data_IF_067443932107
#
_entry.id   IF_067443932107
#
_cell.length_a   1.000
_cell.length_b   1.000
_cell.length_c   1.000
_cell.angle_alpha   90.00
_cell.angle_beta   90.00
_cell.angle_gamma   90.00
#
_symmetry.space_group_name_H-M   'P 1'
#
loop_
_entity.id
_entity.type
_entity.pdbx_description
1 polymer ?
#
# COMPACT_ATOMS: atom_id res chain seq x y z
N UNK A 1 10.60 24.70 -38.47
CA UNK A 1 9.04 24.97 -38.24
C UNK A 1 8.72 23.88 -37.28
N UNK A 2 8.84 23.93 -35.87
CA UNK A 2 8.48 23.00 -35.09
C UNK A 2 7.27 23.08 -34.18
N UNK A 3 6.91 21.63 -34.64
CA UNK A 3 5.46 21.42 -33.88
C UNK A 3 5.28 20.84 -32.39
N UNK A 4 5.57 21.78 -31.70
CA UNK A 4 5.17 21.40 -29.60
C UNK A 4 4.04 20.47 -29.93
N UNK A 5 3.80 19.32 -29.86
CA UNK A 5 2.82 18.51 -29.34
C UNK A 5 2.92 18.97 -27.55
N UNK A 6 1.50 19.70 -27.78
CA UNK A 6 1.07 19.96 -26.41
C UNK A 6 0.71 18.91 -25.88
N UNK A 7 1.40 18.18 -24.99
CA UNK A 7 0.92 17.07 -23.94
C UNK A 7 -0.61 17.54 -23.54
N UNK A 8 -1.80 16.95 -23.60
CA UNK A 8 -2.82 16.93 -22.68
C UNK A 8 -2.52 15.91 -21.13
N UNK A 9 -2.07 17.43 -20.14
CA UNK A 9 -2.65 16.46 -18.86
C UNK A 9 -3.75 16.33 -18.99
N UNK A 10 -3.92 15.41 -18.72
CA UNK A 10 -5.43 14.44 -18.08
C UNK A 10 -5.26 14.93 -16.70
N UNK A 11 -6.09 16.57 -16.81
CA UNK A 11 -6.63 17.03 -14.91
C UNK A 11 -7.39 15.70 -14.47
N UNK A 12 -7.48 15.07 -13.38
CA UNK A 12 -7.94 13.92 -12.79
C UNK A 12 -9.61 15.01 -12.40
N UNK A 13 -10.30 14.49 -13.01
CA UNK A 13 -11.33 15.14 -12.76
C UNK A 13 -12.06 15.02 -11.38
N UNK A 14 -12.06 16.34 -10.76
CA UNK A 14 -12.49 16.57 -9.06
C UNK A 14 -13.60 16.07 -9.04
N UNK A 15 -13.33 14.47 -8.41
CA UNK A 15 -14.24 14.23 -7.71
C UNK A 15 -14.31 14.99 -6.33
N UNK A 16 -14.35 16.20 -5.96
CA UNK A 16 -14.65 17.08 -4.82
C UNK A 16 -15.33 16.06 -3.80
N UNK A 17 -14.85 15.17 -3.01
CA UNK A 17 -15.57 15.02 -1.69
C UNK A 17 -16.40 15.88 -1.28
N UNK A 18 -17.55 16.96 -1.89
CA UNK A 18 -18.59 17.80 -1.47
C UNK A 18 -19.67 17.08 -0.84
N UNK A 19 -19.01 17.23 0.59
CA UNK A 19 -19.64 16.71 1.86
C UNK A 19 -19.52 18.13 2.45
N UNK A 20 -20.60 18.92 2.30
CA UNK A 20 -20.35 20.60 2.47
C UNK A 20 -20.28 20.60 3.69
N UNK A 21 -19.25 21.54 4.07
CA UNK A 21 -18.47 21.95 5.49
C UNK A 21 -19.75 23.07 6.29
N UNK A 22 -21.38 22.46 6.65
CA UNK A 22 -22.17 23.49 7.65
C UNK A 22 -21.38 23.26 9.24
N UNK A 23 -20.73 24.51 10.06
CA UNK A 23 -20.45 24.44 11.15
C UNK A 23 -21.55 24.84 12.03
N UNK A 24 -22.52 24.24 12.88
CA UNK A 24 -23.29 24.86 13.77
C UNK A 24 -22.99 24.17 15.10
N UNK A 25 -22.86 24.57 15.95
CA UNK A 25 -22.23 24.57 16.79
C UNK A 25 -23.58 24.01 17.69
N UNK A 26 -23.30 23.28 18.83
CA UNK A 26 -23.04 23.67 20.77
C UNK A 26 -22.90 22.41 21.44
N UNK A 27 -21.70 22.49 21.63
CA UNK A 27 -21.36 21.61 23.12
C UNK A 27 -22.08 22.24 24.36
N UNK A 28 -22.71 21.87 25.57
CA UNK A 28 -22.89 22.51 26.50
C UNK A 28 -21.98 22.30 27.33
N UNK A 29 -21.69 23.67 28.29
CA UNK A 29 -20.99 24.41 29.58
C UNK A 29 -20.62 23.07 30.11
N UNK A 30 -19.46 23.30 30.54
CA UNK A 30 -18.73 22.19 31.62
C UNK A 30 -17.87 23.42 32.74
N UNK A 31 -18.59 23.53 34.21
CA UNK A 31 -18.35 24.02 35.39
C UNK A 31 -16.27 23.84 35.47
N UNK A 32 -16.00 24.75 35.87
CA UNK A 32 -14.18 24.51 35.94
C UNK A 32 -14.11 23.59 37.50
N UNK A 33 -13.19 23.18 37.08
CA UNK A 33 -12.43 22.21 38.22
C UNK A 33 -11.20 21.07 37.74
N UNK A 34 -9.96 22.40 37.87
CA UNK A 34 -9.19 21.47 37.41
C UNK A 34 -8.89 20.62 36.51
N UNK A 35 -8.37 21.21 34.95
CA UNK A 35 -8.10 20.54 34.05
C UNK A 35 -6.61 19.85 33.75
N UNK A 36 -7.08 18.20 34.28
CA UNK A 36 -5.77 17.15 33.63
C UNK A 36 -5.45 17.66 32.45
N UNK A 37 -3.83 17.99 32.38
CA UNK A 37 -3.18 17.52 31.10
C UNK A 37 -3.91 16.89 29.78
N UNK A 38 -4.56 17.43 28.91
CA UNK A 38 -5.54 17.24 28.18
C UNK A 38 -4.01 16.41 27.15
N UNK A 39 -3.91 15.23 26.68
CA UNK A 39 -3.16 14.43 26.12
C UNK A 39 -3.38 14.95 24.55
N UNK A 40 -2.29 15.06 23.61
CA UNK A 40 -2.55 14.97 22.41
C UNK A 40 -3.48 14.16 21.67
N UNK A 41 -4.21 12.79 22.08
CA UNK A 41 -4.67 11.70 21.63
C UNK A 41 -6.36 11.91 22.52
N UNK A 42 -6.34 12.68 23.18
CA UNK A 42 -7.68 13.19 23.96
C UNK A 42 -8.64 13.61 22.89
N UNK A 43 -8.53 13.77 21.98
CA UNK A 43 -10.24 13.98 20.56
C UNK A 43 -10.21 12.18 20.20
N UNK A 44 -9.69 11.27 20.70
CA UNK A 44 -10.19 10.04 20.30
C UNK A 44 -10.56 8.78 21.33
N UNK A 45 -10.94 9.44 22.72
CA UNK A 45 -11.13 9.63 24.11
C UNK A 45 -11.99 8.70 23.52
N UNK A 46 -12.20 7.03 24.25
CA UNK A 46 -13.34 6.31 23.87
C UNK A 46 -12.96 4.58 23.68
N UNK A 47 -13.76 3.77 23.45
CA UNK A 47 -13.30 2.62 22.80
C UNK A 47 -13.93 2.49 21.54
N UNK A 48 -12.70 1.76 20.65
CA UNK A 48 -12.88 2.07 19.26
C UNK A 48 -12.82 0.65 18.59
N UNK A 49 -13.32 0.20 17.87
CA UNK A 49 -13.30 -1.50 16.91
C UNK A 49 -12.85 -0.97 15.50
N UNK A 50 -12.23 -2.25 15.17
CA UNK A 50 -12.28 -1.81 13.53
C UNK A 50 -13.10 -2.05 12.67
N UNK A 51 -13.87 -1.52 11.62
CA UNK A 51 -15.13 -1.49 11.15
C UNK A 51 -14.67 -2.59 10.16
N UNK A 52 -12.93 -3.40 9.74
CA UNK A 52 -13.11 -3.78 8.91
C UNK A 52 -13.14 -5.43 8.86
N UNK A 53 -13.26 -5.87 10.49
CA UNK A 53 -13.50 -6.87 11.14
C UNK A 53 -15.09 -7.31 10.85
N UNK A 54 -15.89 -6.53 10.09
CA UNK A 54 -17.68 -6.99 9.34
C UNK A 54 -17.28 -7.76 8.13
N UNK A 55 -16.27 -7.78 7.94
CA UNK A 55 -16.12 -8.34 6.00
C UNK A 55 -16.45 -9.51 5.80
N UNK A 56 -16.26 -10.77 6.57
CA UNK A 56 -16.67 -11.92 6.71
C UNK A 56 -18.42 -12.69 7.34
N UNK A 57 -18.86 -11.60 7.71
CA UNK A 57 -20.14 -11.33 8.08
C UNK A 57 -21.05 -12.02 6.86
N UNK A 58 -21.53 -13.14 7.43
CA UNK A 58 -22.67 -13.96 6.11
C UNK A 58 -23.49 -13.07 5.48
N UNK A 59 -24.50 -12.39 7.13
CA UNK A 59 -25.06 -11.00 6.26
C UNK A 59 -25.17 -10.35 5.16
N UNK A 60 -24.02 -10.27 4.96
CA UNK A 60 -23.66 -9.01 3.99
C UNK A 60 -22.83 -9.87 2.36
N UNK A 61 -23.04 -10.85 2.45
CA UNK A 61 -22.96 -11.77 1.18
C UNK A 61 -23.80 -11.25 -0.22
N UNK A 62 -25.08 -11.00 -0.30
CA UNK A 62 -25.90 -10.34 -1.07
C UNK A 62 -25.68 -9.49 -1.66
N UNK A 63 -25.12 -8.38 -0.91
CA UNK A 63 -25.07 -7.16 -1.33
C UNK A 63 -23.22 -7.22 -1.72
N UNK A 64 -22.50 -7.86 -1.57
CA UNK A 64 -21.22 -8.43 -2.35
C UNK A 64 -21.67 -9.10 -3.55
N UNK A 65 -22.56 -9.46 -3.50
CA UNK A 65 -22.85 -10.11 -5.59
C UNK A 65 -22.97 -9.14 -5.83
N UNK A 66 -24.42 -8.07 -5.42
CA UNK A 66 -24.85 -7.79 -6.12
C UNK A 66 -23.94 -6.36 -6.33
N UNK A 67 -23.10 -5.72 -5.99
CA UNK A 67 -22.30 -5.27 -5.88
C UNK A 67 -21.23 -5.43 -7.06
N UNK A 68 -20.94 -6.42 -6.81
CA UNK A 68 -19.26 -7.47 -7.81
C UNK A 68 -20.16 -7.34 -9.18
N UNK A 69 -21.25 -7.63 -9.52
CA UNK A 69 -22.28 -7.85 -10.63
C UNK A 69 -21.73 -6.40 -11.47
N UNK A 70 -21.57 -5.71 -11.48
CA UNK A 70 -21.55 -4.28 -11.76
C UNK A 70 -19.90 -3.92 -11.65
N UNK A 71 -19.07 -4.36 -11.21
CA UNK A 71 -18.02 -4.37 -11.54
C UNK A 71 -16.66 -5.47 -12.61
N UNK A 72 -17.21 -5.28 -14.23
CA UNK A 72 -16.77 -6.39 -14.92
C UNK A 72 -15.13 -6.73 -14.96
N UNK A 73 -14.32 -6.24 -13.83
CA UNK A 73 -13.11 -6.65 -13.87
C UNK A 73 -12.67 -7.83 -12.45
N UNK A 74 -13.69 -7.52 -11.57
CA UNK A 74 -13.65 -8.27 -9.91
C UNK A 74 -14.54 -9.28 -10.30
N UNK A 75 -14.51 -10.72 -9.68
CA UNK A 75 -15.18 -11.44 -9.05
C UNK A 75 -15.37 -11.05 -7.50
N UNK A 76 -16.98 -11.96 -7.32
CA UNK A 76 -17.03 -11.67 -5.81
C UNK A 76 -16.50 -11.27 -4.95
N UNK A 77 -15.87 -12.41 -4.83
CA UNK A 77 -14.59 -12.81 -3.82
C UNK A 77 -13.08 -11.35 -4.01
N UNK A 78 -12.50 -11.77 -5.64
CA UNK A 78 -12.10 -9.88 -5.72
C UNK A 78 -12.29 -8.87 -5.60
N UNK A 79 -13.74 -8.28 -5.06
CA UNK A 79 -14.49 -7.36 -4.94
C UNK A 79 -14.55 -7.92 -3.35
N UNK A 80 -14.78 -8.58 -2.66
CA UNK A 80 -14.59 -9.06 -0.91
C UNK A 80 -13.15 -8.16 -0.66
N UNK A 81 -11.99 -9.01 -1.19
CA UNK A 81 -10.55 -8.55 -1.46
C UNK A 81 -10.19 -7.25 -0.95
N UNK A 82 -11.06 -6.51 -2.27
CA UNK A 82 -10.86 -5.23 -2.41
C UNK A 82 -10.68 -4.08 -1.17
N UNK A 83 -12.19 -4.21 -0.86
CA UNK A 83 -13.01 -4.21 0.29
C UNK A 83 -12.18 -4.36 1.75
N UNK A 84 -12.32 -5.92 2.03
CA UNK A 84 -11.12 -6.07 3.04
C UNK A 84 -9.50 -5.52 3.29
N UNK A 85 -9.02 -5.41 1.89
CA UNK A 85 -7.80 -4.11 1.78
C UNK A 85 -7.94 -2.85 1.97
N UNK A 86 -8.69 -2.46 1.98
CA UNK A 86 -8.92 -0.97 2.22
C UNK A 86 -8.91 -0.64 3.68
N UNK A 87 -9.62 -1.75 4.75
CA UNK A 87 -9.79 -1.13 5.66
C UNK A 87 -8.90 -2.24 6.84
N UNK A 88 -7.95 -2.75 5.50
CA UNK A 88 -6.88 -3.76 6.59
C UNK A 88 -5.77 -3.35 8.28
N UNK A 89 -5.80 -3.60 8.99
CA UNK A 89 -5.10 -2.38 10.19
C UNK A 89 -4.94 -4.23 10.91
N UNK A 90 -3.55 -3.85 11.65
CA UNK A 90 -2.90 -5.19 12.62
C UNK A 90 -3.55 -4.69 13.72
N UNK A 91 -4.00 -3.53 14.40
CA UNK A 91 -5.32 -3.26 15.93
C UNK A 91 -6.40 -3.54 15.48
N UNK A 92 -6.95 -4.19 16.35
CA UNK A 92 -8.76 -4.50 16.11
C UNK A 92 -9.42 -3.68 17.08
N UNK A 93 -8.96 -3.54 17.93
CA UNK A 93 -9.64 -2.19 19.02
C UNK A 93 -8.93 -1.24 19.53
N UNK A 94 -8.92 -0.23 19.67
CA UNK A 94 -8.14 0.77 20.44
C UNK A 94 -9.36 1.32 21.55
N UNK A 95 -8.16 1.51 22.71
CA UNK A 95 -9.25 2.56 23.52
C UNK A 95 -7.86 3.67 24.49
N UNK A 96 -8.56 4.51 24.34
CA UNK A 96 -8.09 5.83 24.23
C UNK A 96 -8.58 6.59 26.00
N UNK A 97 -8.01 7.17 26.89
CA UNK A 97 -8.38 7.28 28.25
C UNK A 97 -8.49 8.83 27.99
N UNK A 98 -7.64 9.41 27.28
CA UNK A 98 -7.85 10.99 27.29
C UNK A 98 -6.15 11.44 27.52
N UNK A 99 -5.10 10.21 27.34
CA UNK A 99 -3.84 10.84 27.72
C UNK A 99 -3.12 10.01 26.74
N UNK A 100 -1.77 10.42 26.23
CA UNK A 100 -1.28 9.63 25.31
C UNK A 100 -0.89 8.47 25.36
N UNK A 101 -1.39 7.53 26.61
CA UNK A 101 -1.67 6.10 26.34
C UNK A 101 -2.76 5.69 25.64
N UNK A 102 -2.18 4.22 24.61
CA UNK A 102 -3.45 3.76 24.04
C UNK A 102 -2.95 2.70 24.56
N UNK A 103 -4.40 1.68 24.67
CA UNK A 103 -4.12 0.19 24.59
C UNK A 103 -4.65 -0.45 23.15
N UNK A 104 -3.85 -1.18 22.44
CA UNK A 104 -4.67 -1.62 21.38
C UNK A 104 -4.80 -3.07 21.90
N UNK A 105 -5.78 -3.38 21.21
CA UNK A 105 -5.62 -5.22 20.87
C UNK A 105 -5.69 -5.22 19.38
N UNK A 106 -4.20 -6.42 19.20
CA UNK A 106 -3.39 -7.03 17.73
C UNK A 106 -4.38 -8.22 17.86
N UNK A 107 -4.61 -8.41 16.90
CA UNK A 107 -4.47 -10.23 16.49
C UNK A 107 -3.31 -10.79 15.61
N UNK A 108 -2.57 -11.73 16.23
CA UNK A 108 -1.64 -12.16 15.15
C UNK A 108 -2.62 -13.16 14.10
N UNK A 109 -1.40 -13.83 13.68
CA UNK A 109 -1.47 -14.79 12.17
C UNK A 109 -2.40 -15.77 12.89
N UNK A 110 -2.46 -16.47 13.93
CA UNK A 110 -3.71 -17.61 14.26
C UNK A 110 -4.48 -16.81 14.86
N UNK A 111 -5.03 -15.75 14.83
CA UNK A 111 -6.13 -15.35 14.82
C UNK A 111 -5.98 -15.04 16.44
N UNK A 112 -5.27 -15.07 17.53
CA UNK A 112 -5.16 -14.73 18.53
C UNK A 112 -5.12 -13.30 19.12
N UNK A 113 -6.28 -12.64 19.85
CA UNK A 113 -5.85 -11.05 20.41
C UNK A 113 -5.49 -11.13 21.45
N UNK A 114 -4.10 -10.12 21.38
CA UNK A 114 -3.82 -9.50 22.58
C UNK A 114 -3.69 -8.25 23.22
N UNK A 115 -4.24 -7.60 24.07
CA UNK A 115 -3.78 -6.17 24.94
C UNK A 115 -2.37 -6.19 24.82
N UNK A 116 -2.26 -4.86 24.60
CA UNK A 116 -0.46 -4.37 24.43
C UNK A 116 -0.92 -2.61 24.66
N UNK A 117 -0.39 -2.04 25.96
CA UNK A 117 -0.57 -0.97 25.99
C UNK A 117 0.74 -0.15 25.19
N UNK A 118 0.78 0.86 24.51
CA UNK A 118 1.43 2.00 24.70
C UNK A 118 1.38 3.11 24.52
N UNK A 119 2.51 4.13 24.63
CA UNK A 119 2.49 5.75 24.58
C UNK A 119 3.10 6.36 23.24
N UNK A 120 2.39 7.20 23.22
CA UNK A 120 2.59 8.08 21.89
C UNK A 120 3.28 9.18 22.21
N UNK A 121 4.26 9.79 21.55
CA UNK A 121 4.50 11.52 21.28
C UNK A 121 3.72 12.16 19.90
N UNK A 122 3.12 13.45 20.10
CA UNK A 122 2.87 13.64 18.63
C UNK A 122 3.78 14.55 17.60
N UNK A 123 3.92 14.15 16.85
CA UNK A 123 5.12 14.26 15.80
C UNK A 123 4.52 15.59 14.56
N UNK A 124 3.70 16.06 15.03
CA UNK A 124 3.16 17.31 13.49
C UNK A 124 2.02 16.85 12.50
N UNK A 125 1.93 17.74 11.31
CA UNK A 125 0.55 17.23 10.56
C UNK A 125 1.62 16.75 9.79
N UNK A 126 0.79 16.05 8.76
CA UNK A 126 1.51 15.35 7.33
C UNK A 126 0.26 15.43 6.25
N UNK A 127 0.45 16.53 5.23
CA UNK A 127 -0.53 16.20 4.26
C UNK A 127 -1.03 15.07 3.55
N UNK A 128 -2.30 14.79 3.51
CA UNK A 128 -2.55 13.76 2.37
C UNK A 128 -2.76 13.74 1.30
N UNK A 129 -1.65 12.97 0.02
CA UNK A 129 -1.61 13.35 -1.05
C UNK A 129 -3.11 12.97 -1.58
N UNK A 130 -3.54 14.06 -2.71
CA UNK A 130 -5.03 13.83 -3.61
C UNK A 130 -5.45 14.11 -2.47
N UNK A 131 -5.79 14.81 -1.67
CA UNK A 131 -6.82 15.53 -0.72
C UNK A 131 -5.70 17.29 -0.18
N UNK A 132 -6.89 17.86 -0.69
CA UNK A 132 -5.93 19.41 -0.45
C UNK A 132 -6.76 19.49 0.54
N UNK A 133 -5.95 20.38 1.61
CA UNK A 133 -6.12 21.05 2.78
C UNK A 133 -6.58 20.06 3.79
N UNK A 134 -6.06 18.76 3.74
CA UNK A 134 -5.97 17.49 4.45
C UNK A 134 -5.50 17.25 4.66
N UNK A 135 -5.16 16.89 5.83
CA UNK A 135 -4.00 16.55 7.10
C UNK A 135 -3.95 15.21 7.97
N UNK A 136 -2.70 14.51 8.05
CA UNK A 136 -3.09 13.28 9.00
C UNK A 136 -2.75 14.13 10.20
N UNK A 137 -2.48 13.49 11.61
CA UNK A 137 -2.39 13.97 13.23
C UNK A 137 -1.22 12.50 12.97
N UNK A 138 0.05 12.97 13.07
CA UNK A 138 0.96 11.94 13.34
C UNK A 138 1.93 11.75 14.69
N UNK A 139 1.84 10.64 14.86
CA UNK A 139 2.63 10.08 15.89
C UNK A 139 3.34 8.93 16.48
N UNK A 140 4.39 8.83 16.98
CA UNK A 140 5.42 8.24 17.54
C UNK A 140 5.45 7.27 18.69
N UNK A 141 5.48 5.92 18.87
CA UNK A 141 5.88 5.24 19.98
C UNK A 141 6.95 5.51 20.69
N UNK A 142 6.70 6.41 22.18
CA UNK A 142 8.28 6.77 23.00
C UNK A 142 8.92 5.70 23.27
N UNK A 143 9.11 4.07 22.70
CA UNK A 143 9.37 3.48 22.78
C UNK A 143 8.94 2.21 22.13
N UNK A 144 10.25 1.44 22.06
CA UNK A 144 9.37 -0.18 20.96
C UNK A 144 9.16 -0.85 21.76
N UNK A 145 7.90 -1.61 21.41
CA UNK A 145 6.67 -2.04 22.22
C UNK A 145 6.92 -3.46 21.38
N UNK A 146 7.04 -4.61 22.08
CA UNK A 146 7.33 -6.33 21.79
C UNK A 146 5.64 -6.25 21.37
N UNK A 147 5.47 -6.92 20.44
CA UNK A 147 3.98 -7.09 19.75
C UNK A 147 2.86 -6.11 18.94
N UNK A 148 4.21 -4.70 18.68
CA UNK A 148 3.62 -3.30 18.13
C UNK A 148 4.42 -2.96 17.15
N UNK A 149 5.20 -3.84 16.57
CA UNK A 149 6.49 -3.24 15.73
C UNK A 149 5.69 -3.38 14.37
N UNK A 150 4.68 -3.16 13.97
CA UNK A 150 3.97 -2.44 12.78
C UNK A 150 3.32 -1.26 13.13
N UNK A 151 3.35 -1.44 14.30
CA UNK A 151 2.76 0.33 14.89
C UNK A 151 3.63 1.34 15.77
N UNK A 152 4.40 1.12 15.40
CA UNK A 152 5.55 2.07 15.87
C UNK A 152 5.43 3.80 15.49
N UNK A 153 4.75 4.10 14.51
CA UNK A 153 4.65 5.23 13.78
C UNK A 153 2.65 5.08 13.58
N UNK A 154 2.14 6.01 13.95
CA UNK A 154 0.31 6.12 13.45
C UNK A 154 0.62 7.65 13.04
N UNK A 155 -0.26 7.16 11.88
CA UNK A 155 -1.39 8.86 11.49
C UNK A 155 -2.96 8.33 11.71
N UNK A 156 -3.39 9.55 12.07
CA UNK A 156 -5.24 9.39 12.57
C UNK A 156 -5.58 10.60 11.76
N UNK A 157 -6.76 10.39 11.68
CA UNK A 157 -8.23 11.49 11.28
C UNK A 157 -8.81 11.26 12.61
N UNK A 158 -8.94 12.70 13.24
CA UNK A 158 -9.81 12.81 14.33
C UNK A 158 -11.29 12.23 13.84
N UNK A 159 -11.92 11.52 14.90
CA UNK A 159 -13.23 11.34 15.32
C UNK A 159 -14.35 12.69 14.28
N UNK A 160 -15.03 11.73 13.06
CA UNK A 160 -15.71 12.44 12.65
C UNK A 160 -17.15 11.84 12.29
N UNK A 161 -17.95 12.58 11.46
CA UNK A 161 -19.51 12.41 10.69
C UNK A 161 -19.37 12.64 9.95
N UNK A 162 -19.74 11.87 8.65
CA UNK A 162 -20.30 13.03 7.45
C UNK A 162 -21.73 12.72 7.41
N UNK A 163 -22.04 13.66 7.02
CA UNK A 163 -23.59 14.47 7.06
C UNK A 163 -24.84 13.34 8.02
N UNK A 164 -24.07 13.43 9.26
CA UNK A 164 -24.64 12.68 10.38
C UNK A 164 -25.31 11.11 10.75
N UNK A 165 -23.52 10.51 9.22
CA UNK A 165 -23.83 9.33 9.52
C UNK A 165 -22.69 8.60 10.76
N UNK A 166 -22.43 7.90 10.56
CA UNK A 166 -21.52 7.05 11.38
C UNK A 166 -20.39 7.25 12.28
N UNK A 167 -20.25 7.96 13.42
CA UNK A 167 -18.81 8.52 14.14
C UNK A 167 -17.68 7.58 14.18
N UNK A 168 -16.98 7.93 13.38
CA UNK A 168 -15.65 7.17 13.14
C UNK A 168 -14.31 7.59 12.64
N UNK A 169 -13.49 6.82 12.37
CA UNK A 169 -11.97 8.00 12.47
C UNK A 169 -11.04 6.77 11.69
N UNK A 170 -10.02 7.65 10.76
CA UNK A 170 -9.20 6.97 10.08
C UNK A 170 -7.79 6.70 10.33
N UNK A 171 -6.64 5.68 10.35
CA UNK A 171 -5.97 5.10 11.14
C UNK A 171 -4.89 4.51 9.75
N UNK A 172 -3.59 5.04 10.03
CA UNK A 172 -2.72 4.08 9.42
C UNK A 172 -1.41 3.67 10.33
N UNK A 173 -0.97 2.53 10.26
CA UNK A 173 0.25 1.77 11.30
C UNK A 173 1.25 1.32 10.52
N UNK A 174 2.87 1.99 11.01
CA UNK A 174 3.54 1.67 10.16
C UNK A 174 4.65 1.55 11.31
N UNK A 175 6.10 0.24 10.37
CA UNK A 175 6.90 0.43 11.56
C UNK A 175 8.29 1.39 10.93
N UNK A 176 8.18 2.34 9.81
CA UNK A 176 9.30 2.78 9.08
C UNK A 176 9.02 4.01 9.94
N UNK A 177 8.13 5.07 8.95
CA UNK A 177 8.01 6.38 9.62
C UNK A 177 6.46 6.38 9.00
N UNK A 178 6.15 7.92 9.87
CA UNK A 178 4.52 8.36 9.74
C UNK A 178 4.69 9.17 8.23
N UNK A 179 5.64 9.43 7.62
CA UNK A 179 5.65 9.82 6.46
C UNK A 179 5.61 8.50 5.24
N UNK A 180 5.94 7.50 5.66
CA UNK A 180 6.12 6.24 4.60
C UNK A 180 4.49 5.61 4.73
N UNK A 181 3.76 6.12 5.53
CA UNK A 181 2.58 5.75 5.90
C UNK A 181 0.82 6.82 5.31
N UNK A 182 1.88 7.61 5.70
CA UNK A 182 1.15 9.19 5.20
C UNK A 182 0.83 9.55 3.69
N UNK A 183 1.81 9.49 3.06
CA UNK A 183 1.90 9.03 1.45
C UNK A 183 1.88 8.12 0.82
N UNK A 184 0.97 6.99 1.35
CA UNK A 184 0.70 5.91 0.62
C UNK A 184 -0.35 6.16 0.10
N UNK A 185 -0.28 6.17 -1.09
CA UNK A 185 -1.23 6.50 -2.14
C UNK A 185 -2.69 5.60 -2.48
N UNK A 186 -2.39 4.36 -2.08
CA UNK A 186 -3.14 3.40 -2.54
C UNK A 186 -4.81 3.49 -1.51
N UNK A 187 -5.54 2.89 -1.60
CA UNK A 187 -6.83 3.59 -1.34
C UNK A 187 -7.26 2.72 -0.08
N UNK A 188 -6.32 2.74 0.92
CA UNK A 188 -5.79 1.86 2.20
C UNK A 188 -6.78 3.04 3.32
N UNK A 189 -7.90 2.98 4.07
CA UNK A 189 -8.36 3.35 4.93
C UNK A 189 -8.99 3.19 6.19
N UNK A 190 -8.36 2.33 6.77
CA UNK A 190 -8.55 1.75 8.09
C UNK A 190 -9.51 2.26 9.00
N UNK A 191 -10.71 1.82 9.37
CA UNK A 191 -11.63 2.58 9.51
C UNK A 191 -11.87 2.29 11.25
N UNK A 192 -12.38 3.05 12.15
CA UNK A 192 -12.62 2.49 13.60
C UNK A 192 -13.85 3.53 14.13
N UNK A 193 -14.86 2.88 14.65
CA UNK A 193 -16.51 3.30 14.63
C UNK A 193 -16.07 2.44 16.79
N UNK A 194 -16.92 3.34 17.00
CA UNK A 194 -17.50 3.27 18.57
C UNK A 194 -17.58 1.84 19.16
N UNK A 195 -17.21 1.60 19.92
CA UNK A 195 -17.25 -0.31 20.33
C UNK A 195 -18.82 -0.40 20.72
N UNK A 196 -19.39 0.54 21.74
CA UNK A 196 -21.16 0.48 21.99
C UNK A 196 -21.34 0.97 20.44
N UNK A 197 -21.38 0.52 19.24
CA UNK A 197 -22.30 0.36 18.24
C UNK A 197 -22.64 -0.97 18.01
N UNK A 198 -23.92 -0.82 18.18
CA UNK A 198 -24.63 -2.24 17.82
C UNK A 198 -24.26 -2.92 16.50
N UNK A 199 -24.44 -4.86 16.92
CA UNK A 199 -23.95 -5.17 15.70
C UNK A 199 -24.74 -4.78 14.63
N UNK A 200 -25.81 -4.72 14.69
CA UNK A 200 -27.49 -4.37 13.80
C UNK A 200 -26.46 -2.99 12.99
N UNK A 201 -26.46 -2.29 13.28
CA UNK A 201 -26.06 -0.73 13.26
C UNK A 201 -24.80 -1.33 12.55
N UNK A 202 -23.72 -1.61 12.97
CA UNK A 202 -22.67 -2.04 12.29
C UNK A 202 -22.87 -2.73 10.95
N UNK A 203 -23.74 -4.09 10.68
CA UNK A 203 -23.85 -4.33 9.61
C UNK A 203 -24.28 -3.76 8.98
N UNK A 204 -25.29 -2.65 9.18
CA UNK A 204 -26.45 -1.90 8.43
C UNK A 204 -25.30 -1.07 7.44
N UNK A 205 -24.39 -0.60 8.25
CA UNK A 205 -23.58 0.29 8.32
C UNK A 205 -22.25 -0.40 6.59
N UNK A 206 -22.12 -1.30 7.23
CA UNK A 206 -21.40 -2.31 6.58
C UNK A 206 -22.20 -2.44 5.19
N UNK A 207 -23.21 -2.62 5.37
CA UNK A 207 -23.88 -3.32 3.83
C UNK A 207 -23.99 -1.99 3.23
N UNK A 208 -24.27 -0.56 3.71
CA UNK A 208 -23.94 0.72 2.90
C UNK A 208 -22.35 0.80 2.65
N UNK A 209 -21.85 1.04 3.04
CA UNK A 209 -20.31 0.91 2.60
C UNK A 209 -20.14 -0.11 1.57
N UNK A 210 -20.69 -1.32 1.26
CA UNK A 210 -20.33 -2.63 0.42
C UNK A 210 -21.02 -1.55 -0.88
N UNK A 211 -21.74 -1.38 -0.82
CA UNK A 211 -22.50 -0.22 -2.04
C UNK A 211 -22.18 0.70 -2.77
N UNK A 212 -21.83 1.31 -1.66
CA UNK A 212 -20.98 2.73 -1.93
C UNK A 212 -19.51 2.78 -2.52
N UNK A 213 -18.86 1.29 -1.98
CA UNK A 213 -17.26 1.45 -2.05
C UNK A 213 -17.26 0.69 -3.96
N UNK A 214 -18.21 0.31 -4.55
CA UNK A 214 -18.10 -0.47 -5.64
C UNK A 214 -18.34 0.38 -6.83
N UNK A 215 -18.88 1.64 -6.56
CA UNK A 215 -18.75 3.13 -7.04
C UNK A 215 -17.18 3.86 -6.92
N UNK A 216 -16.80 3.87 -5.86
CA UNK A 216 -15.62 4.10 -5.50
C UNK A 216 -14.18 3.58 -6.17
N UNK A 217 -14.60 2.58 -6.20
CA UNK A 217 -13.08 1.80 -6.73
C UNK A 217 -12.94 1.81 -8.19
N UNK A 218 -11.91 1.99 -8.55
CA UNK A 218 -11.33 2.17 -9.98
C UNK A 218 -12.41 0.91 -11.00
N UNK A 219 -12.65 0.84 -11.62
CA UNK A 219 -13.65 -0.43 -12.64
C UNK A 219 -12.39 -0.90 -13.56
N UNK A 220 -11.10 -0.53 -13.01
CA UNK A 220 -9.95 -1.51 -13.47
C UNK A 220 -9.27 -1.76 -12.35
N UNK A 221 -8.77 -2.70 -11.28
CA UNK A 221 -8.18 -2.76 -10.61
C UNK A 221 -6.44 -2.21 -10.73
N UNK A 222 -6.50 -2.33 -12.44
CA UNK A 222 -5.36 -2.12 -12.50
C UNK A 222 -5.05 -0.05 -12.45
N UNK A 223 -5.61 0.89 -13.16
CA UNK A 223 -6.07 1.55 -12.75
C UNK A 223 -4.92 2.74 -12.69
N UNK A 224 -4.42 2.69 -11.11
CA UNK A 224 -2.97 3.14 -10.79
C UNK A 224 -2.31 2.57 -11.40
N UNK A 225 -2.19 1.42 -11.71
CA UNK A 225 -0.49 1.38 -12.31
C UNK A 225 -0.38 1.79 -14.00
N UNK A 226 -1.80 1.53 -14.70
CA UNK A 226 -1.31 2.12 -15.86
C UNK A 226 -1.41 3.65 -15.43
N UNK A 227 -1.75 4.32 -14.66
CA UNK A 227 -1.63 5.73 -14.78
C UNK A 227 0.07 6.15 -14.59
N UNK A 228 1.02 5.55 -14.25
CA UNK A 228 2.04 5.66 -14.22
C UNK A 228 3.09 5.50 -15.34
N UNK A 229 2.46 4.59 -16.25
CA UNK A 229 2.61 4.48 -18.04
C UNK A 229 3.34 2.56 -17.70
N UNK A 230 4.50 2.75 -18.58
CA UNK A 230 4.63 1.74 -18.39
C UNK A 230 6.00 1.26 -17.58
N UNK A 231 6.04 0.51 -16.83
CA UNK A 231 6.98 -0.25 -16.04
C UNK A 231 8.36 -1.43 -16.45
N UNK A 232 9.40 -1.16 -15.54
CA UNK A 232 10.13 -1.84 -16.01
C UNK A 232 10.71 -2.86 -15.54
N UNK A 233 11.02 -4.13 -15.31
CA UNK A 233 11.57 -5.16 -14.58
C UNK A 233 13.08 -4.13 -13.34
N UNK A 234 13.03 -4.12 -12.32
CA UNK A 234 14.38 -3.27 -11.62
C UNK A 234 15.43 -4.23 -12.04
N UNK A 235 15.82 -5.22 -12.23
CA UNK A 235 16.93 -6.05 -12.38
C UNK A 235 17.79 -5.32 -13.96
N UNK A 236 17.35 -4.50 -14.81
CA UNK A 236 17.08 -3.78 -15.78
C UNK A 236 18.55 -2.41 -15.35
N UNK A 237 17.88 -1.88 -13.75
CA UNK A 237 18.72 -0.76 -13.88
C UNK A 237 19.96 -1.15 -13.70
N UNK A 238 20.12 -2.13 -13.66
CA UNK A 238 22.28 -2.57 -12.79
C UNK A 238 22.75 -2.84 -14.16
N UNK A 239 21.74 -2.97 -15.20
CA UNK A 239 22.43 -2.88 -16.37
C UNK A 239 23.14 -1.54 -17.22
N UNK A 240 22.11 -0.41 -16.53
CA UNK A 240 22.44 0.79 -17.05
C UNK A 240 23.37 2.03 -16.89
N UNK A 241 23.88 2.44 -18.24
CA UNK A 241 25.19 2.83 -18.44
C UNK A 241 25.53 4.31 -18.38
N UNK A 242 24.68 5.17 -17.79
CA UNK A 242 24.02 6.56 -18.02
C UNK A 242 25.52 6.66 -16.65
N UNK A 243 25.68 7.77 -16.98
CA UNK A 243 27.03 8.30 -15.62
C UNK A 243 26.46 8.50 -14.22
N UNK A 244 25.29 8.69 -13.66
CA UNK A 244 24.52 8.92 -12.50
C UNK A 244 24.73 6.92 -12.25
N UNK A 245 24.68 6.28 -12.40
CA UNK A 245 24.81 5.14 -12.30
C UNK A 245 25.53 4.18 -12.85
N UNK A 246 26.93 5.12 -13.34
CA UNK A 246 28.04 4.43 -13.11
C UNK A 246 28.89 5.13 -11.94
N UNK A 247 28.80 6.09 -11.32
CA UNK A 247 29.27 6.90 -10.65
C UNK A 247 29.19 6.11 -9.29
N UNK A 248 27.17 5.36 -8.82
CA UNK A 248 27.01 4.70 -8.00
C UNK A 248 27.62 3.42 -8.14
N UNK A 249 27.76 2.54 -8.85
CA UNK A 249 28.77 1.71 -9.02
C UNK A 249 30.14 2.18 -8.43
N UNK A 250 30.89 2.96 -8.81
CA UNK A 250 32.54 3.48 -8.87
C UNK A 250 32.64 3.90 -6.98
N UNK A 251 31.17 4.28 -6.61
CA UNK A 251 31.43 4.74 -5.12
C UNK A 251 31.24 3.36 -4.00
N UNK A 252 30.79 2.50 -4.84
CA UNK A 252 29.83 1.03 -3.88
C UNK A 252 31.14 0.44 -4.09
N UNK A 253 32.23 0.48 -4.84
CA UNK A 253 33.33 -0.57 -5.31
C UNK A 253 34.14 0.15 -4.43
N UNK A 254 34.62 1.54 -3.74
CA UNK A 254 35.43 2.17 -3.21
C UNK A 254 34.85 1.54 -1.63
N UNK A 255 33.69 1.97 -1.06
CA UNK A 255 33.47 1.50 -0.03
C UNK A 255 33.35 0.40 0.25
N UNK A 256 33.49 -1.12 -0.12
CA UNK A 256 33.84 -2.00 -0.43
C UNK A 256 35.41 -2.47 -0.71
N UNK A 257 35.96 -1.72 -0.58
CA UNK A 257 37.24 -1.85 -1.30
C UNK A 257 37.63 -3.20 -0.05
N UNK A 258 39.05 -3.93 -0.95
CA UNK A 258 39.07 -5.13 0.00
C UNK A 258 38.49 -6.15 0.75
N UNK A 259 36.96 -5.84 0.38
CA UNK A 259 36.26 -6.96 1.27
C UNK A 259 35.55 -7.95 0.05
N UNK A 260 36.24 -8.09 -0.97
CA UNK A 260 36.04 -8.85 -1.74
C UNK A 260 36.05 -10.18 -0.63
N UNK A 261 35.05 -11.51 -0.69
CA UNK A 261 35.51 -12.89 -0.19
C UNK A 261 36.04 -13.86 -1.07
N UNK A 262 36.26 -13.41 -2.08
CA UNK A 262 37.08 -14.19 -2.85
C UNK A 262 38.74 -13.51 -3.05
N UNK A 263 39.16 -12.32 -2.54
CA UNK A 263 39.72 -11.71 -2.15
C UNK A 263 39.66 -10.31 -3.05
N UNK A 264 40.76 -9.36 -3.01
CA UNK A 264 40.07 -8.26 -3.26
C UNK A 264 39.60 -7.50 -3.17
N UNK A 265 39.13 -6.62 -4.77
CA UNK A 265 38.09 -5.72 -4.99
C UNK A 265 36.72 -6.35 -5.35
N UNK A 266 35.69 -5.82 -4.75
CA UNK A 266 34.42 -6.02 -6.02
C UNK A 266 34.73 -5.38 -7.49
N UNK A 267 34.20 -6.27 -8.51
CA UNK A 267 34.70 -5.53 -9.48
C UNK A 267 32.98 -5.65 -9.92
N UNK A 268 32.48 -3.65 -11.04
CA UNK A 268 31.15 -4.04 -11.24
C UNK A 268 30.28 -5.01 -11.68
N UNK A 269 31.10 -6.50 -12.32
CA UNK A 269 30.30 -7.48 -13.08
C UNK A 269 30.27 -8.12 -12.21
N UNK A 270 31.17 -8.33 -10.75
CA UNK A 270 30.53 -9.28 -9.59
C UNK A 270 29.71 -8.44 -8.66
N UNK A 271 29.31 -7.33 -8.70
CA UNK A 271 28.37 -6.87 -8.37
C UNK A 271 26.95 -7.09 -8.81
N UNK A 272 27.02 -6.67 -10.20
CA UNK A 272 25.55 -7.23 -11.09
C UNK A 272 25.52 -8.83 -11.30
N UNK A 273 26.10 -9.53 -10.94
CA UNK A 273 26.13 -10.54 -10.53
C UNK A 273 25.32 -11.04 -9.40
N UNK A 274 25.67 -10.51 -8.31
CA UNK A 274 25.23 -10.67 -7.10
C UNK A 274 23.95 -9.97 -6.87
N UNK A 275 23.39 -8.38 -7.52
CA UNK A 275 21.92 -8.10 -7.79
C UNK A 275 21.05 -9.16 -8.82
N UNK A 276 21.73 -9.72 -9.57
CA UNK A 276 20.80 -10.51 -10.51
C UNK A 276 20.15 -11.65 -9.44
N UNK A 277 21.21 -12.42 -8.73
CA UNK A 277 20.47 -12.95 -7.58
C UNK A 277 19.49 -12.76 -6.93
N UNK A 278 20.08 -11.90 -6.78
CA UNK A 278 18.81 -10.92 -5.09
C UNK A 278 17.48 -10.45 -5.92
N UNK A 279 17.44 -9.39 -7.01
CA UNK A 279 16.34 -8.90 -7.22
C UNK A 279 15.65 -9.64 -8.55
N UNK A 280 16.43 -11.30 -9.27
CA UNK A 280 15.89 -11.46 -10.22
C UNK A 280 16.41 -10.97 -11.82
N UNK A 281 16.28 -11.87 -12.76
CA UNK A 281 16.66 -11.44 -13.84
C UNK A 281 15.41 -11.14 -14.98
N UNK A 282 15.86 -10.49 -16.08
CA UNK A 282 14.80 -10.23 -17.26
C UNK A 282 14.48 -11.26 -17.85
N UNK A 283 14.60 -12.78 -17.60
CA UNK A 283 14.47 -13.72 -18.53
C UNK A 283 12.94 -13.88 -19.40
N UNK A 284 11.90 -13.71 -18.35
CA UNK A 284 10.69 -13.69 -18.54
C UNK A 284 9.90 -12.68 -19.58
N UNK A 285 10.33 -11.21 -18.65
CA UNK A 285 10.30 -9.88 -19.11
C UNK A 285 10.78 -8.88 -18.58
N UNK A 286 11.15 -8.19 -19.77
CA UNK A 286 11.69 -6.51 -19.51
C UNK A 286 10.74 -5.80 -19.24
N UNK A 287 9.58 -5.50 -19.64
CA UNK A 287 8.60 -4.52 -19.16
C UNK A 287 7.13 -5.17 -18.86
N UNK A 288 6.23 -3.86 -18.61
CA UNK A 288 4.75 -4.36 -18.26
C UNK A 288 4.16 -2.97 -18.56
N UNK A 289 2.97 -3.60 -19.43
CA UNK A 289 2.24 -2.37 -19.60
C UNK A 289 0.27 -2.85 -19.03
N UNK A 290 0.28 -1.72 -18.33
CA UNK A 290 -1.52 -2.07 -17.62
C UNK A 290 -2.10 -1.23 -18.68
N UNK A 291 -3.09 -1.97 -19.26
CA UNK A 291 -4.41 -0.98 -20.21
C UNK A 291 -5.46 -1.34 -20.03
N UNK A 292 -5.93 0.04 -19.48
CA UNK A 292 -7.37 -0.01 -19.03
C UNK A 292 -7.97 1.17 -19.61
N UNK A 293 -7.78 1.92 -20.64
CA UNK A 293 -8.77 2.62 -21.58
C UNK A 293 -9.27 1.94 -22.59
N UNK A 294 -10.62 2.47 -22.36
CA UNK A 294 -11.95 2.39 -22.85
C UNK A 294 -12.75 0.55 -22.77
N UNK A 295 -12.55 0.43 -21.39
CA UNK A 295 -13.25 -0.70 -20.45
C UNK A 295 -12.34 -1.99 -20.83
N UNK A 296 -10.97 -1.83 -20.90
CA UNK A 296 -9.92 -2.53 -20.83
C UNK A 296 -9.55 -2.85 -19.52
N UNK A 297 -9.09 -4.47 -18.98
CA UNK A 297 -8.31 -4.55 -17.95
C UNK A 297 -7.23 -5.71 -17.89
N UNK A 298 -6.42 -4.87 -19.18
CA UNK A 298 -5.36 -5.93 -19.46
C UNK A 298 -3.84 -5.50 -19.21
N UNK A 299 -2.77 -6.77 -19.12
CA UNK A 299 -2.25 -6.79 -18.70
C UNK A 299 -0.57 -7.16 -19.82
N UNK A 300 -0.15 -6.20 -20.72
CA UNK A 300 1.06 -6.41 -21.43
C UNK A 300 2.33 -6.52 -21.35
N UNK A 301 2.97 -7.76 -21.53
CA UNK A 301 4.74 -8.05 -20.83
C UNK A 301 5.46 -8.22 -22.42
N UNK A 302 6.32 -7.22 -22.52
CA UNK A 302 7.52 -7.06 -23.05
C UNK A 302 9.02 -7.83 -23.17
N UNK A 303 9.79 -8.73 -23.77
CA UNK A 303 10.87 -8.98 -23.51
C UNK A 303 11.56 -8.20 -24.96
N UNK A 304 12.73 -7.53 -24.47
CA UNK A 304 13.32 -6.66 -25.71
C UNK A 304 12.65 -6.09 -26.87
N UNK A 305 11.79 -5.08 -26.36
CA UNK A 305 10.81 -4.20 -27.49
C UNK A 305 9.61 -5.20 -27.68
N UNK A 306 9.72 -6.71 -27.52
CA UNK A 306 8.57 -6.89 -28.30
C UNK A 306 7.81 -7.60 -27.40
N UNK A 307 6.50 -7.45 -27.67
CA UNK A 307 5.32 -8.30 -27.15
C UNK A 307 5.39 -9.44 -27.25
N UNK A 308 5.47 -10.28 -26.19
CA UNK A 308 5.19 -11.72 -25.49
C UNK A 308 4.55 -12.10 -24.67
N UNK A 309 3.12 -11.34 -24.23
CA UNK A 309 2.38 -11.71 -23.80
C UNK A 309 1.04 -10.34 -23.24
N UNK A 310 0.00 -10.71 -23.72
CA UNK A 310 -1.22 -9.74 -23.01
C UNK A 310 -2.45 -11.04 -22.69
N UNK A 311 -3.00 -10.72 -21.90
CA UNK A 311 -4.54 -10.96 -21.90
C UNK A 311 -5.30 -10.03 -20.69
N UNK A 312 -6.39 -10.08 -20.65
CA UNK A 312 -7.53 -9.71 -19.86
C UNK A 312 -7.20 -10.60 -18.60
N UNK A 313 -7.03 -9.60 -17.08
CA UNK A 313 -7.57 -9.96 -15.72
C UNK A 313 -8.88 -10.06 -15.17
N UNK A 314 -8.89 -10.11 -14.02
CA UNK A 314 -9.31 -10.41 -12.97
C UNK A 314 -9.25 -10.11 -11.65
N UNK A 315 -9.87 -9.65 -10.80
CA UNK A 315 -9.37 -9.27 -9.60
C UNK A 315 -10.13 -10.44 -9.04
N UNK A 316 -9.36 -11.78 -8.14
CA UNK A 316 -9.61 -12.94 -7.57
C UNK A 316 -9.39 -12.53 -5.90
N UNK A 317 -9.87 -13.54 -5.25
CA UNK A 317 -9.53 -13.80 -3.55
C UNK A 317 -8.07 -13.63 -3.79
N UNK A 318 -7.81 -13.32 -2.44
CA UNK A 318 -6.61 -12.77 -2.40
C UNK A 318 -5.62 -14.28 -2.02
N UNK A 319 -4.28 -14.07 -2.37
CA UNK A 319 -3.38 -15.49 -1.93
C UNK A 319 -2.97 -15.20 -0.25
N UNK A 320 -2.89 -15.93 0.64
CA UNK A 320 -1.99 -15.84 1.58
C UNK A 320 -0.11 -15.96 1.58
N UNK A 321 0.00 -16.90 0.72
CA UNK A 321 1.59 -16.80 0.60
C UNK A 321 2.18 -15.86 -0.33
N UNK A 322 1.85 -14.53 -1.13
CA UNK A 322 1.90 -13.72 -2.09
C UNK A 322 0.74 -12.57 -1.37
N UNK A 323 0.77 -11.72 -0.47
CA UNK A 323 -0.44 -11.07 -0.14
C UNK A 323 -0.10 -9.77 -0.79
N UNK A 324 -1.29 -9.41 -1.41
CA UNK A 324 -1.51 -8.71 -2.65
C UNK A 324 -2.12 -8.96 -3.50
N UNK A 325 -2.67 -7.75 -4.75
CA UNK A 325 -4.32 -7.95 -5.62
C UNK A 325 -3.61 -9.16 -5.90
N UNK A 326 -4.29 -10.42 -6.24
CA UNK A 326 -4.41 -11.22 -6.95
C UNK A 326 -5.53 -11.09 -8.20
N UNK A 327 -4.58 -11.86 -9.22
CA UNK A 327 -5.48 -11.31 -10.31
C UNK A 327 -5.37 -12.80 -11.67
N UNK A 328 -6.13 -13.26 -11.85
CA UNK A 328 -6.14 -14.42 -12.88
C UNK A 328 -6.72 -13.70 -14.30
N UNK A 329 -6.25 -14.58 -15.50
CA UNK A 329 -6.00 -14.02 -16.75
C UNK A 329 -7.62 -15.05 -17.19
N UNK A 330 -8.55 -14.82 -18.07
CA UNK A 330 -9.68 -14.60 -18.92
C UNK A 330 -9.66 -15.24 -19.40
N UNK A 331 -9.09 -14.57 -20.45
CA UNK A 331 -8.72 -15.18 -22.17
C UNK A 331 -7.43 -15.83 -22.80
N UNK A 332 -6.43 -16.24 -21.50
CA UNK A 332 -5.30 -16.58 -21.47
C UNK A 332 -4.55 -17.61 -20.88
N UNK A 333 -4.32 -18.40 -20.94
CA UNK A 333 -3.21 -19.62 -20.06
C UNK A 333 -1.75 -19.00 -19.95
N UNK A 334 -1.50 -20.35 -19.29
CA UNK A 334 0.41 -20.27 -19.29
C UNK A 334 1.01 -19.98 -18.12
N UNK A 335 2.44 -19.71 -17.99
CA UNK A 335 3.09 -18.89 -16.91
C UNK A 335 2.55 -17.77 -16.15
N UNK A 336 2.12 -17.11 -17.09
CA UNK A 336 1.15 -15.64 -16.46
C UNK A 336 -0.11 -15.49 -16.37
N UNK A 337 -0.98 -17.04 -16.51
CA UNK A 337 -2.50 -16.64 -16.30
C UNK A 337 -2.65 -16.17 -14.76
N UNK A 338 -2.09 -16.92 -13.85
CA UNK A 338 -2.43 -15.89 -12.09
C UNK A 338 -0.93 -15.18 -12.03
N UNK A 339 -1.65 -13.90 -11.73
CA UNK A 339 -0.47 -12.52 -11.06
C UNK A 339 -0.69 -11.73 -9.45
N UNK A 340 0.10 -12.16 -8.75
CA UNK A 340 -0.34 -11.36 -7.56
C UNK A 340 0.84 -9.98 -7.36
N UNK A 341 -0.04 -8.66 -6.90
CA UNK A 341 0.69 -7.75 -6.95
C UNK A 341 0.63 -6.68 -6.18
N UNK A 342 1.87 -6.34 -5.30
CA UNK A 342 1.32 -5.34 -4.43
C UNK A 342 1.18 -3.84 -5.14
N UNK A 343 0.74 -3.27 -4.36
CA UNK A 343 0.55 -1.49 -3.92
C UNK A 343 1.59 -0.95 -3.88
N UNK A 344 1.87 0.03 -5.33
CA UNK A 344 3.16 0.45 -5.31
C UNK A 344 3.71 1.49 -4.56
N UNK A 345 5.04 1.49 -4.38
CA UNK A 345 5.02 2.06 -2.84
C UNK A 345 6.46 2.39 -2.83
N UNK A 346 7.20 3.26 -2.44
CA UNK A 346 8.31 3.50 -1.87
C UNK A 346 9.03 4.63 -2.67
N UNK A 347 10.60 5.28 -2.41
CA UNK A 347 11.24 5.94 -4.03
C UNK A 347 12.85 5.27 -4.54
N UNK A 348 12.45 4.89 -5.29
CA UNK A 348 11.48 5.61 -6.27
C UNK A 348 10.45 4.62 -5.91
N UNK A 349 9.15 4.75 -6.88
CA UNK A 349 7.87 3.90 -6.64
C UNK A 349 8.05 2.98 -7.34
N UNK A 350 7.66 1.75 -6.46
CA UNK A 350 7.75 0.42 -7.31
C UNK A 350 6.76 -0.98 -6.71
N UNK A 351 6.50 -1.89 -7.62
CA UNK A 351 5.43 -2.56 -6.72
C UNK A 351 6.68 -4.07 -7.20
N UNK A 352 5.87 -4.80 -6.32
CA UNK A 352 6.33 -6.33 -6.78
C UNK A 352 5.43 -7.15 -7.33
N UNK A 353 6.10 -8.25 -8.15
CA UNK A 353 5.02 -9.00 -9.04
C UNK A 353 5.20 -10.55 -9.12
N UNK A 354 4.92 -11.29 -8.56
CA UNK A 354 4.98 -12.46 -8.37
C UNK A 354 3.54 -13.26 -9.43
N UNK A 355 4.17 -13.90 -10.38
CA UNK A 355 3.36 -14.87 -11.57
C UNK A 355 3.44 -16.09 -11.56
N UNK A 356 2.53 -16.76 -12.20
CA UNK A 356 2.78 -18.25 -12.52
C UNK A 356 1.31 -18.73 -12.97
N UNK A 357 1.34 -19.88 -13.56
CA UNK A 357 0.39 -20.74 -13.97
C UNK A 357 -1.03 -21.00 -13.01
N UNK A 358 -1.01 -20.93 -12.05
CA UNK A 358 -1.54 -21.62 -10.88
C UNK A 358 -1.06 -20.47 -9.27
N UNK A 359 -1.88 -20.57 -8.64
CA UNK A 359 -1.53 -19.92 -6.99
C UNK A 359 -0.53 -20.69 -6.45
N UNK A 360 -0.23 -22.08 -6.89
CA UNK A 360 1.15 -23.10 -6.19
C UNK A 360 2.24 -22.51 -6.76
N UNK A 361 2.81 -22.07 -7.98
CA UNK A 361 3.74 -21.55 -8.62
C UNK A 361 4.41 -20.24 -8.10
N UNK A 362 3.13 -19.17 -7.35
CA UNK A 362 3.48 -18.29 -6.59
C UNK A 362 4.17 -18.46 -5.15
N UNK A 363 4.32 -19.74 -4.54
CA UNK A 363 4.87 -19.89 -3.54
C UNK A 363 6.18 -19.97 -3.90
N UNK A 364 6.95 -20.51 -5.23
CA UNK A 364 7.66 -21.02 -5.32
C UNK A 364 8.77 -19.78 -5.90
N UNK A 365 8.56 -18.61 -5.73
CA UNK A 365 8.98 -17.40 -5.68
C UNK A 365 9.96 -17.27 -4.54
N UNK A 366 11.50 -17.42 -4.39
CA UNK A 366 12.09 -16.89 -3.10
C UNK A 366 12.40 -15.70 -3.53
N UNK A 367 12.35 -14.85 -4.01
CA UNK A 367 12.98 -13.37 -4.40
C UNK A 367 11.52 -12.93 -4.25
N UNK A 368 11.70 -11.55 -4.48
CA UNK A 368 10.50 -9.87 -4.65
C UNK A 368 10.84 -9.54 -6.59
N UNK A 369 10.45 -10.05 -7.16
CA UNK A 369 10.65 -9.40 -8.83
C UNK A 369 10.18 -8.18 -8.51
N UNK A 370 10.62 -6.96 -8.82
CA UNK A 370 10.26 -5.73 -8.19
C UNK A 370 10.26 -4.72 -9.66
N UNK A 371 9.19 -3.81 -9.79
CA UNK A 371 8.93 -3.14 -11.01
C UNK A 371 9.18 -1.80 -10.97
N UNK A 372 9.31 -1.09 -11.65
CA UNK A 372 9.65 0.73 -11.55
C UNK A 372 9.20 1.07 -12.30
N UNK A 373 8.41 2.22 -12.35
CA UNK A 373 8.34 2.99 -13.66
C UNK A 373 9.16 3.44 -15.16
N UNK A 374 9.00 3.36 -15.83
CA UNK A 374 10.39 3.28 -16.82
C UNK A 374 10.52 4.46 -17.20
N UNK A 375 10.04 5.74 -17.08
CA UNK A 375 10.28 7.23 -16.47
C UNK A 375 11.08 7.50 -15.65
N UNK A 376 11.54 6.26 -14.44
CA UNK A 376 12.08 6.85 -13.79
C UNK A 376 13.41 7.56 -14.02
N UNK A 377 14.22 8.57 -12.96
CA UNK A 377 15.34 9.40 -13.58
C UNK A 377 16.12 8.75 -13.61
N UNK A 378 17.57 8.98 -14.29
CA UNK A 378 18.79 8.43 -14.15
C UNK A 378 19.39 8.43 -11.94
N UNK A 379 18.75 10.06 -11.62
CA UNK A 379 19.50 10.28 -10.50
C UNK A 379 18.51 8.98 -9.42
N UNK A 380 17.49 9.03 -9.34
CA UNK A 380 16.64 7.69 -8.51
C UNK A 380 17.17 6.35 -8.85
N UNK A 381 17.20 6.19 -10.27
CA UNK A 381 17.80 4.81 -10.41
C UNK A 381 19.29 4.76 -9.87
N UNK A 382 20.13 5.86 -9.61
CA UNK A 382 21.55 5.28 -9.26
C UNK A 382 21.64 5.51 -7.07
N UNK A 383 20.57 6.24 -6.93
CA UNK A 383 20.44 6.38 -5.72
C UNK A 383 19.68 4.63 -5.32
N UNK A 384 18.84 4.18 -6.02
CA UNK A 384 18.01 3.10 -5.72
C UNK A 384 19.65 1.82 -5.92
N UNK A 385 20.40 1.78 -6.77
CA UNK A 385 21.76 1.24 -7.31
C UNK A 385 22.63 1.21 -6.01
N UNK A 386 22.91 2.14 -5.62
CA UNK A 386 23.54 2.55 -4.24
C UNK A 386 22.96 2.02 -3.18
N UNK A 387 22.00 1.72 -2.97
CA UNK A 387 20.73 1.08 -1.51
C UNK A 387 21.06 -0.29 -1.69
N UNK A 388 20.98 -0.11 -3.12
CA UNK A 388 20.57 -2.18 -3.12
C UNK A 388 21.60 -2.72 -2.84
N UNK A 389 22.83 -2.17 -3.52
CA UNK A 389 24.10 -2.87 -3.62
C UNK A 389 25.01 -2.93 -2.15
N UNK A 390 24.82 -1.67 -1.71
CA UNK A 390 25.35 -1.33 -0.22
C UNK A 390 24.03 -2.30 0.85
N UNK A 391 23.48 -2.56 0.65
CA UNK A 391 22.51 -3.84 1.18
C UNK A 391 22.75 -5.02 1.44
N UNK A 392 23.33 -5.78 -0.44
CA UNK A 392 22.95 -7.10 -0.74
C UNK A 392 24.98 -7.08 -0.28
N UNK A 393 25.77 -6.18 -0.73
CA UNK A 393 27.01 -6.84 0.19
C UNK A 393 27.32 -6.54 1.51
N UNK A 394 26.83 -5.81 2.30
CA UNK A 394 26.68 -6.26 3.60
C UNK A 394 25.81 -7.68 4.04
N UNK A 395 25.35 -7.94 3.40
CA UNK A 395 24.55 -9.14 4.26
C UNK A 395 25.57 -10.42 3.24
N UNK A 396 26.14 -10.17 2.55
CA UNK A 396 27.84 -11.10 2.28
C UNK A 396 28.69 -11.27 2.99
N UNK A 397 29.26 -9.99 3.27
CA UNK A 397 30.53 -9.89 4.21
C UNK A 397 29.73 -10.39 6.01
N UNK A 398 28.24 -10.63 6.19
CA UNK A 398 27.71 -11.33 7.52
C UNK A 398 27.44 -12.86 7.30
N UNK A 399 27.67 -13.15 6.22
CA UNK A 399 27.66 -14.62 6.13
C UNK A 399 29.47 -15.21 5.82
#
# INVERSE_FOLDING_TARGET
MSKKRIGTLLVPVFMALAVFFTACQSAPDAESGATPKTGELAGWKGEWISFGDTKDDPSLEAAYKETAEKMPNYTVEGFKAAFAAMYKTPVVKAKFDGSNKVKFTVRDADGKEEEIACEYKYIGKIPVPGYEGSSWEAFEAVKDVRGLSQAKYMVLFPPHSHDGGMLHWHARFGARSAEAIAKDTSFWWPTFVSASMSKEDLLKEAKEGIKAMGSMFDKSPFEFYAAQGRWMNSSLIYDNTSKEVSNAFDKIIKEFAGKNPKGGDFTKADIIAEMKKAYGTTDDFSHIEFVTKKGKNELVLYKDGKEVYKAAYKRVADNPSKPGMLAVATDKGGKFKTISLTGAHGTPMHFHLWYGASDIDLTQFTTKPTCIPENTSNADIAARVEKSCRSVLNSILMK
#
